data_IF_201874008205
#
_entry.id   IF_201874008205
#
_cell.length_a   1.000
_cell.length_b   1.000
_cell.length_c   1.000
_cell.angle_alpha   90.00
_cell.angle_beta   90.00
_cell.angle_gamma   90.00
#
_symmetry.space_group_name_H-M   'P 1'
#
loop_
_entity.id
_entity.type
_entity.pdbx_description
1 polymer ?
2 non-polymer ?
3 water ?
#
# COMPACT_ATOMS: atom_id res chain seq x y z
N UNK A 12 1.34 15.02 -21.31
CA UNK A 12 0.73 15.91 -20.26
C UNK A 12 -0.70 16.31 -20.61
N UNK A 13 -1.63 15.34 -20.80
CA UNK A 13 -3.02 15.61 -21.14
C UNK A 13 -3.86 16.54 -20.26
N UNK A 14 -4.82 17.15 -20.93
CA UNK A 14 -5.81 18.08 -20.39
C UNK A 14 -6.82 18.02 -21.52
N UNK A 15 -8.10 17.92 -21.20
CA UNK A 15 -9.19 17.81 -22.20
C UNK A 15 -9.30 16.37 -22.71
N UNK A 16 -8.27 15.57 -22.45
CA UNK A 16 -8.25 14.17 -22.85
C UNK A 16 -8.86 13.37 -21.71
N UNK A 17 -10.15 13.04 -21.86
CA UNK A 17 -10.87 12.29 -20.84
C UNK A 17 -10.86 10.79 -21.14
N UNK A 18 -10.87 9.95 -20.09
CA UNK A 18 -10.87 8.48 -20.23
C UNK A 18 -12.18 7.85 -20.72
N UNK A 19 -12.10 7.09 -21.81
CA UNK A 19 -13.26 6.42 -22.39
C UNK A 19 -13.62 5.18 -21.57
N UNK A 20 -14.93 4.95 -21.41
CA UNK A 20 -15.46 3.82 -20.66
C UNK A 20 -15.27 2.48 -21.38
N UNK A 21 -15.71 1.39 -20.73
CA UNK A 21 -15.59 0.05 -21.30
C UNK A 21 -16.93 -0.71 -21.39
N UNK A 22 -17.14 -1.39 -22.52
CA UNK A 22 -18.37 -2.13 -22.82
C UNK A 22 -19.39 -2.66 -21.81
N UNK A 23 -20.43 -1.86 -21.56
CA UNK A 23 -21.55 -2.15 -20.66
C UNK A 23 -21.45 -1.10 -19.61
N UNK A 24 -20.23 -0.79 -19.21
CA UNK A 24 -19.98 0.23 -18.22
C UNK A 24 -20.22 1.61 -18.83
N UNK A 25 -20.44 1.64 -20.14
CA UNK A 25 -20.75 2.86 -20.87
C UNK A 25 -22.25 3.07 -20.85
N UNK A 26 -23.00 1.96 -20.72
CA UNK A 26 -24.45 1.98 -20.73
C UNK A 26 -25.03 2.19 -19.33
N UNK A 27 -24.21 2.67 -18.40
CA UNK A 27 -24.67 2.85 -17.03
C UNK A 27 -25.63 4.03 -16.81
N UNK A 28 -26.50 3.86 -15.82
CA UNK A 28 -27.56 4.80 -15.43
C UNK A 28 -27.19 6.23 -15.00
N UNK A 29 -28.06 6.90 -14.24
CA UNK A 29 -27.85 8.26 -13.77
C UNK A 29 -26.76 8.37 -12.70
N UNK A 30 -27.15 8.21 -11.44
CA UNK A 30 -26.25 8.27 -10.29
C UNK A 30 -27.09 7.84 -9.07
N UNK A 31 -26.80 6.64 -8.58
CA UNK A 31 -27.47 6.00 -7.43
C UNK A 31 -28.40 6.79 -6.49
N UNK A 32 -28.00 7.98 -6.06
CA UNK A 32 -28.75 8.79 -5.09
C UNK A 32 -30.20 9.30 -5.29
N UNK A 33 -30.85 9.07 -6.43
CA UNK A 33 -32.20 9.63 -6.61
C UNK A 33 -33.36 8.80 -7.16
N UNK A 34 -33.07 7.76 -7.96
CA UNK A 34 -34.14 6.93 -8.50
C UNK A 34 -34.23 5.57 -7.83
N UNK A 35 -33.25 4.73 -8.11
CA UNK A 35 -33.20 3.38 -7.54
C UNK A 35 -31.90 3.34 -6.75
N UNK A 36 -31.91 2.60 -5.65
CA UNK A 36 -30.74 2.48 -4.79
C UNK A 36 -30.36 3.82 -4.15
N UNK A 37 -31.35 4.49 -3.55
CA UNK A 37 -31.13 5.76 -2.87
C UNK A 37 -30.43 5.50 -1.53
N UNK A 38 -30.23 4.23 -1.23
CA UNK A 38 -29.56 3.79 -0.03
C UNK A 38 -28.05 3.94 -0.25
N UNK A 39 -27.68 3.97 -1.53
CA UNK A 39 -26.29 4.10 -1.97
C UNK A 39 -25.74 5.51 -1.82
N UNK A 40 -24.45 5.57 -1.47
CA UNK A 40 -23.72 6.83 -1.31
C UNK A 40 -23.36 7.35 -2.70
N UNK A 41 -22.61 8.45 -2.76
CA UNK A 41 -22.16 9.02 -4.02
C UNK A 41 -20.98 8.17 -4.48
N UNK A 42 -20.94 7.89 -5.77
CA UNK A 42 -19.90 7.06 -6.39
C UNK A 42 -18.47 7.46 -6.02
N UNK A 43 -17.62 6.47 -5.78
CA UNK A 43 -16.20 6.69 -5.45
C UNK A 43 -15.33 6.32 -6.66
N UNK A 44 -14.43 7.23 -7.05
CA UNK A 44 -13.54 7.00 -8.17
C UNK A 44 -12.24 6.37 -7.70
N UNK A 45 -11.97 5.16 -8.18
CA UNK A 45 -10.79 4.44 -7.78
C UNK A 45 -9.93 4.14 -8.98
N UNK A 46 -8.66 4.48 -8.90
CA UNK A 46 -7.73 4.24 -9.99
C UNK A 46 -6.80 3.12 -9.52
N UNK A 47 -6.37 2.26 -10.45
CA UNK A 47 -5.48 1.17 -10.10
C UNK A 47 -4.36 1.05 -11.14
N UNK A 48 -3.11 1.24 -10.74
CA UNK A 48 -2.03 1.06 -11.69
C UNK A 48 -1.72 -0.42 -11.61
N UNK A 49 -0.95 -0.93 -12.57
CA UNK A 49 -0.63 -2.34 -12.56
C UNK A 49 -1.91 -3.15 -12.62
N UNK A 50 -2.96 -2.53 -13.15
CA UNK A 50 -4.30 -3.11 -13.27
C UNK A 50 -4.41 -4.49 -13.93
N UNK A 51 -3.43 -4.87 -14.73
CA UNK A 51 -3.47 -6.17 -15.40
C UNK A 51 -2.59 -7.23 -14.73
N UNK A 52 -2.02 -6.89 -13.57
CA UNK A 52 -1.18 -7.83 -12.85
C UNK A 52 -1.96 -8.77 -11.95
N UNK A 53 -1.25 -9.67 -11.28
CA UNK A 53 -1.89 -10.67 -10.41
C UNK A 53 -2.58 -10.16 -9.15
N UNK A 54 -1.96 -9.22 -8.47
CA UNK A 54 -2.56 -8.68 -7.25
C UNK A 54 -3.82 -7.96 -7.63
N UNK A 55 -3.76 -7.25 -8.75
CA UNK A 55 -4.91 -6.51 -9.22
C UNK A 55 -6.02 -7.48 -9.58
N UNK A 56 -5.68 -8.51 -10.34
CA UNK A 56 -6.66 -9.52 -10.75
C UNK A 56 -7.44 -10.05 -9.54
N UNK A 57 -6.90 -9.87 -8.35
CA UNK A 57 -7.61 -10.31 -7.17
C UNK A 57 -8.31 -9.08 -6.59
N UNK A 58 -7.52 -8.06 -6.31
CA UNK A 58 -8.04 -6.83 -5.72
C UNK A 58 -9.30 -6.29 -6.38
N UNK A 59 -9.25 -6.11 -7.69
CA UNK A 59 -10.34 -5.56 -8.46
C UNK A 59 -11.74 -6.09 -8.13
N UNK A 60 -11.89 -7.41 -8.10
CA UNK A 60 -13.20 -8.00 -7.82
C UNK A 60 -13.66 -7.78 -6.38
N UNK A 61 -12.69 -7.71 -5.47
CA UNK A 61 -12.99 -7.46 -4.07
C UNK A 61 -13.54 -6.05 -3.97
N UNK A 62 -13.01 -5.15 -4.79
CA UNK A 62 -13.47 -3.78 -4.81
C UNK A 62 -14.88 -3.73 -5.37
N UNK A 63 -15.04 -4.34 -6.55
CA UNK A 63 -16.30 -4.37 -7.24
C UNK A 63 -17.42 -5.00 -6.43
N UNK A 64 -17.07 -5.98 -5.59
CA UNK A 64 -18.08 -6.68 -4.77
C UNK A 64 -18.54 -5.87 -3.57
N UNK A 65 -17.88 -4.75 -3.31
CA UNK A 65 -18.27 -3.96 -2.16
C UNK A 65 -17.61 -4.45 -0.88
N UNK A 66 -16.68 -5.40 -1.02
CA UNK A 66 -15.96 -5.92 0.15
C UNK A 66 -15.15 -4.80 0.79
N UNK A 67 -14.55 -3.96 -0.05
CA UNK A 67 -13.72 -2.88 0.43
C UNK A 67 -14.50 -1.70 1.00
N UNK A 68 -15.19 -0.94 0.15
CA UNK A 68 -15.91 0.24 0.61
C UNK A 68 -17.29 0.06 1.18
N UNK A 69 -17.81 -1.15 1.14
CA UNK A 69 -19.14 -1.38 1.67
C UNK A 69 -20.14 -1.76 0.59
N UNK A 70 -21.33 -2.24 0.97
CA UNK A 70 -22.39 -2.65 0.05
C UNK A 70 -23.29 -1.51 -0.45
N UNK A 71 -23.06 -0.31 0.05
CA UNK A 71 -23.85 0.84 -0.38
C UNK A 71 -22.92 1.91 -0.95
N UNK A 72 -21.87 1.45 -1.62
CA UNK A 72 -20.89 2.34 -2.20
C UNK A 72 -20.57 2.00 -3.65
N UNK A 73 -21.30 2.59 -4.60
CA UNK A 73 -21.07 2.35 -6.02
C UNK A 73 -19.65 2.82 -6.33
N UNK A 74 -18.93 2.01 -7.09
CA UNK A 74 -17.54 2.28 -7.41
C UNK A 74 -17.29 2.54 -8.91
N UNK A 75 -16.21 3.25 -9.22
CA UNK A 75 -15.81 3.54 -10.58
C UNK A 75 -14.33 3.18 -10.69
N UNK A 76 -14.00 2.26 -11.59
CA UNK A 76 -12.63 1.83 -11.74
C UNK A 76 -11.94 2.39 -12.96
N UNK A 77 -10.78 3.00 -12.73
CA UNK A 77 -9.97 3.54 -13.80
C UNK A 77 -8.69 2.74 -13.71
N UNK A 78 -8.56 1.80 -14.65
CA UNK A 78 -7.43 0.89 -14.71
C UNK A 78 -6.32 1.36 -15.62
N UNK A 79 -5.19 1.69 -15.00
CA UNK A 79 -4.01 2.15 -15.71
C UNK A 79 -3.10 0.97 -15.92
N UNK A 80 -2.69 0.77 -17.17
CA UNK A 80 -1.80 -0.33 -17.50
C UNK A 80 -0.62 0.17 -18.30
N UNK A 81 -0.12 -0.69 -19.17
CA UNK A 81 1.01 -0.35 -20.00
C UNK A 81 0.87 -1.01 -21.36
N UNK A 82 1.41 -0.34 -22.37
CA UNK A 82 1.39 -0.78 -23.77
C UNK A 82 1.47 -2.30 -23.91
N UNK A 83 2.57 -2.87 -23.41
CA UNK A 83 2.80 -4.30 -23.47
C UNK A 83 1.67 -5.16 -22.92
N UNK A 84 1.11 -4.77 -21.77
CA UNK A 84 0.05 -5.55 -21.15
C UNK A 84 -1.35 -5.02 -21.40
N UNK A 85 -1.54 -4.33 -22.51
CA UNK A 85 -2.85 -3.79 -22.82
C UNK A 85 -3.86 -4.91 -23.08
N UNK A 86 -3.47 -5.93 -23.85
CA UNK A 86 -4.37 -7.04 -24.14
C UNK A 86 -4.86 -7.63 -22.82
N UNK A 87 -3.96 -7.72 -21.85
CA UNK A 87 -4.30 -8.26 -20.54
C UNK A 87 -5.35 -7.39 -19.86
N UNK A 88 -5.15 -6.08 -19.87
CA UNK A 88 -6.10 -5.15 -19.26
C UNK A 88 -7.48 -5.28 -19.90
N UNK A 89 -7.54 -5.45 -21.22
CA UNK A 89 -8.82 -5.61 -21.91
C UNK A 89 -9.46 -6.88 -21.36
N UNK A 90 -8.64 -7.91 -21.18
CA UNK A 90 -9.13 -9.17 -20.64
C UNK A 90 -9.70 -9.03 -19.24
N UNK A 91 -8.99 -8.37 -18.34
CA UNK A 91 -9.48 -8.19 -16.98
C UNK A 91 -10.80 -7.41 -17.03
N UNK A 92 -10.84 -6.37 -17.85
CA UNK A 92 -12.05 -5.56 -17.98
C UNK A 92 -13.16 -6.43 -18.53
N UNK A 93 -12.82 -7.39 -19.37
CA UNK A 93 -13.82 -8.28 -19.93
C UNK A 93 -14.36 -9.19 -18.83
N UNK A 94 -13.51 -9.59 -17.90
CA UNK A 94 -13.95 -10.43 -16.79
C UNK A 94 -14.81 -9.58 -15.86
N UNK A 95 -14.44 -8.30 -15.74
CA UNK A 95 -15.17 -7.37 -14.91
C UNK A 95 -16.61 -7.26 -15.40
N UNK A 96 -16.82 -7.21 -16.70
CA UNK A 96 -18.18 -7.09 -17.21
C UNK A 96 -19.01 -8.37 -17.09
N UNK A 97 -18.35 -9.52 -17.14
CA UNK A 97 -19.06 -10.81 -17.00
C UNK A 97 -19.29 -11.16 -15.53
N UNK A 98 -18.93 -10.25 -14.63
CA UNK A 98 -19.12 -10.51 -13.21
C UNK A 98 -20.44 -9.96 -12.71
N UNK A 99 -21.02 -9.06 -13.48
CA UNK A 99 -22.31 -8.48 -13.12
C UNK A 99 -22.37 -7.83 -11.74
N UNK A 100 -21.30 -7.16 -11.33
CA UNK A 100 -21.28 -6.50 -10.04
C UNK A 100 -22.03 -5.17 -10.11
N UNK A 101 -23.13 -5.06 -9.36
CA UNK A 101 -23.97 -3.86 -9.30
C UNK A 101 -23.26 -2.60 -8.82
N UNK A 102 -22.35 -2.75 -7.88
CA UNK A 102 -21.63 -1.60 -7.37
C UNK A 102 -20.66 -1.04 -8.38
N UNK A 103 -20.16 -1.90 -9.27
CA UNK A 103 -19.22 -1.47 -10.30
C UNK A 103 -20.00 -0.74 -11.40
N UNK A 104 -20.27 0.53 -11.13
CA UNK A 104 -21.01 1.41 -12.03
C UNK A 104 -20.28 1.73 -13.32
N UNK A 105 -18.96 1.84 -13.27
CA UNK A 105 -18.22 2.15 -14.49
C UNK A 105 -16.73 1.82 -14.41
N UNK A 106 -16.16 1.38 -15.50
CA UNK A 106 -14.73 1.07 -15.54
C UNK A 106 -14.18 1.61 -16.85
N UNK A 107 -12.91 2.00 -16.82
CA UNK A 107 -12.23 2.49 -18.01
C UNK A 107 -10.79 2.01 -17.94
N UNK A 108 -10.25 1.56 -19.07
CA UNK A 108 -8.89 1.08 -19.08
C UNK A 108 -8.06 1.91 -20.04
N UNK A 109 -6.77 2.10 -19.72
CA UNK A 109 -5.91 2.90 -20.58
C UNK A 109 -4.46 2.86 -20.16
N UNK A 110 -3.59 3.54 -20.89
CA UNK A 110 -2.17 3.57 -20.54
C UNK A 110 -1.63 4.96 -20.21
N UNK A 111 -2.50 5.97 -20.15
CA UNK A 111 -2.07 7.31 -19.83
C UNK A 111 -2.53 7.77 -18.45
N UNK A 112 -1.59 7.98 -17.52
CA UNK A 112 -1.84 8.42 -16.15
C UNK A 112 -2.65 9.69 -16.07
N UNK A 113 -2.38 10.66 -16.94
CA UNK A 113 -3.10 11.94 -16.90
C UNK A 113 -4.54 11.79 -17.32
N UNK A 114 -4.84 10.67 -17.96
CA UNK A 114 -6.19 10.38 -18.41
C UNK A 114 -6.86 9.49 -17.35
N UNK A 115 -6.21 8.38 -17.06
CA UNK A 115 -6.73 7.44 -16.09
C UNK A 115 -6.87 8.00 -14.68
N UNK A 116 -5.86 8.70 -14.19
CA UNK A 116 -5.94 9.28 -12.83
C UNK A 116 -6.88 10.45 -12.75
N UNK A 117 -7.52 10.78 -13.87
CA UNK A 117 -8.46 11.90 -13.92
C UNK A 117 -9.54 11.70 -12.86
N UNK A 118 -9.62 12.66 -11.94
CA UNK A 118 -10.61 12.65 -10.86
C UNK A 118 -10.60 11.53 -9.83
N UNK A 119 -9.46 10.85 -9.70
CA UNK A 119 -9.30 9.73 -8.75
C UNK A 119 -9.37 10.17 -7.29
N UNK A 120 -10.14 9.42 -6.49
CA UNK A 120 -10.28 9.72 -5.06
C UNK A 120 -9.39 8.77 -4.25
N UNK A 121 -9.00 7.67 -4.92
CA UNK A 121 -8.12 6.66 -4.38
C UNK A 121 -7.24 6.19 -5.53
N UNK A 122 -5.93 6.20 -5.33
CA UNK A 122 -5.02 5.74 -6.36
C UNK A 122 -4.26 4.58 -5.78
N UNK A 123 -4.64 3.36 -6.14
CA UNK A 123 -3.97 2.17 -5.64
C UNK A 123 -2.88 1.81 -6.65
N UNK A 124 -1.69 2.32 -6.38
CA UNK A 124 -0.56 2.13 -7.27
C UNK A 124 0.22 0.83 -7.09
N UNK A 125 -0.36 -0.27 -7.50
CA UNK A 125 0.35 -1.52 -7.44
C UNK A 125 1.00 -1.54 -8.83
N UNK A 126 2.11 -2.23 -9.01
CA UNK A 126 2.67 -2.22 -10.35
C UNK A 126 3.87 -1.32 -10.56
N UNK A 127 4.97 -1.99 -10.89
CA UNK A 127 6.26 -1.38 -11.13
C UNK A 127 7.06 -2.51 -11.77
N UNK A 128 8.22 -2.19 -12.32
CA UNK A 128 9.04 -3.20 -12.97
C UNK A 128 9.71 -4.14 -11.96
N UNK A 129 9.73 -5.45 -12.26
CA UNK A 129 10.34 -6.46 -11.39
C UNK A 129 11.85 -6.31 -11.31
N UNK A 130 12.44 -6.84 -10.23
CA UNK A 130 13.89 -6.76 -10.04
C UNK A 130 14.59 -7.61 -11.09
N UNK A 131 15.47 -6.97 -11.84
CA UNK A 131 16.22 -7.66 -12.87
C UNK A 131 17.13 -8.71 -12.27
N UNK A 132 17.43 -9.78 -13.02
CA UNK A 132 18.29 -10.89 -12.63
C UNK A 132 19.59 -10.48 -11.94
N UNK A 133 20.26 -9.47 -12.48
CA UNK A 133 21.49 -9.00 -11.88
C UNK A 133 21.36 -7.50 -11.72
N UNK A 134 20.27 -7.08 -11.10
CA UNK A 134 19.97 -5.68 -10.92
C UNK A 134 20.33 -5.15 -9.54
N UNK A 135 21.10 -4.08 -9.51
CA UNK A 135 21.51 -3.45 -8.26
C UNK A 135 20.38 -2.55 -7.73
N UNK A 136 20.13 -2.67 -6.43
CA UNK A 136 19.10 -1.90 -5.71
C UNK A 136 18.92 -0.49 -6.24
N UNK A 137 20.03 0.25 -6.36
CA UNK A 137 20.02 1.63 -6.84
C UNK A 137 19.21 1.80 -8.10
N UNK A 138 19.47 0.95 -9.08
CA UNK A 138 18.74 1.02 -10.34
C UNK A 138 17.28 0.57 -10.15
N UNK A 139 17.03 -0.34 -9.21
CA UNK A 139 15.68 -0.80 -8.95
C UNK A 139 14.89 0.42 -8.49
N UNK A 140 15.56 1.27 -7.73
CA UNK A 140 14.97 2.49 -7.22
C UNK A 140 14.79 3.48 -8.37
N UNK A 141 15.81 3.60 -9.21
CA UNK A 141 15.77 4.50 -10.36
C UNK A 141 14.59 4.17 -11.29
N UNK A 142 14.59 2.96 -11.86
CA UNK A 142 13.54 2.51 -12.76
C UNK A 142 12.12 2.76 -12.23
N UNK A 143 11.76 2.14 -11.11
CA UNK A 143 10.43 2.32 -10.55
C UNK A 143 10.18 3.72 -10.03
N UNK A 144 11.26 4.39 -9.64
CA UNK A 144 11.15 5.74 -9.14
C UNK A 144 10.62 6.64 -10.24
N UNK A 145 11.12 6.43 -11.45
CA UNK A 145 10.69 7.21 -12.62
C UNK A 145 9.21 7.01 -12.86
N UNK A 146 8.76 5.76 -12.86
CA UNK A 146 7.35 5.47 -13.06
C UNK A 146 6.57 6.30 -12.06
N UNK A 147 6.93 6.18 -10.78
CA UNK A 147 6.24 6.91 -9.72
C UNK A 147 6.41 8.41 -9.76
N UNK A 148 7.50 8.88 -10.36
CA UNK A 148 7.72 10.30 -10.49
C UNK A 148 6.65 10.82 -11.43
N UNK A 149 6.47 10.10 -12.55
CA UNK A 149 5.47 10.44 -13.56
C UNK A 149 4.03 10.36 -13.02
N UNK A 150 3.67 9.22 -12.46
CA UNK A 150 2.32 9.04 -11.90
C UNK A 150 2.01 10.12 -10.87
N UNK A 151 3.05 10.65 -10.24
CA UNK A 151 2.88 11.70 -9.25
C UNK A 151 2.46 13.01 -9.89
N UNK A 152 3.09 13.36 -11.02
CA UNK A 152 2.75 14.59 -11.74
C UNK A 152 1.33 14.48 -12.23
N UNK A 153 1.01 13.34 -12.84
CA UNK A 153 -0.33 13.10 -13.35
C UNK A 153 -1.32 13.29 -12.20
N UNK A 154 -1.16 12.51 -11.15
CA UNK A 154 -2.06 12.61 -10.00
C UNK A 154 -2.21 14.06 -9.58
N UNK A 155 -1.09 14.75 -9.51
CA UNK A 155 -1.09 16.14 -9.09
C UNK A 155 -1.89 17.04 -10.02
N UNK A 156 -1.67 16.83 -11.31
CA UNK A 156 -2.30 17.64 -12.34
C UNK A 156 -3.77 17.37 -12.58
N UNK A 157 -4.16 16.10 -12.56
CA UNK A 157 -5.52 15.74 -12.90
C UNK A 157 -6.37 14.94 -11.90
N UNK A 158 -5.93 14.84 -10.65
CA UNK A 158 -6.68 14.07 -9.66
C UNK A 158 -7.31 14.91 -8.56
N UNK A 159 -8.27 14.30 -7.84
CA UNK A 159 -8.97 14.98 -6.76
C UNK A 159 -7.93 15.48 -5.78
N UNK A 160 -7.94 16.79 -5.48
CA UNK A 160 -6.99 17.42 -4.56
C UNK A 160 -6.78 16.67 -3.25
N UNK A 161 -7.66 15.72 -2.94
CA UNK A 161 -7.50 14.94 -1.72
C UNK A 161 -7.44 13.44 -2.02
N UNK A 162 -6.74 13.08 -3.09
CA UNK A 162 -6.61 11.68 -3.47
C UNK A 162 -5.87 10.96 -2.36
N UNK A 163 -6.41 9.83 -1.93
CA UNK A 163 -5.69 9.05 -0.95
C UNK A 163 -4.90 8.11 -1.86
N UNK A 164 -3.57 8.22 -1.81
CA UNK A 164 -2.73 7.38 -2.68
C UNK A 164 -2.11 6.24 -1.86
N UNK A 165 -2.27 5.01 -2.36
CA UNK A 165 -1.76 3.82 -1.68
C UNK A 165 -0.80 3.07 -2.59
N UNK A 166 0.48 3.16 -2.26
CA UNK A 166 1.55 2.55 -3.06
C UNK A 166 1.97 1.15 -2.63
N UNK A 167 1.95 0.22 -3.57
CA UNK A 167 2.35 -1.16 -3.29
C UNK A 167 3.53 -1.60 -4.17
N UNK A 168 3.78 -0.89 -5.28
CA UNK A 168 4.88 -1.24 -6.16
C UNK A 168 6.21 -0.91 -5.51
N UNK A 169 7.12 -1.88 -5.45
CA UNK A 169 8.41 -1.66 -4.81
C UNK A 169 9.44 -0.85 -5.59
N UNK A 170 10.33 -0.14 -4.87
CA UNK A 170 10.47 -0.02 -3.41
C UNK A 170 9.37 0.90 -2.91
N UNK A 171 8.28 0.35 -2.40
CA UNK A 171 7.15 1.19 -1.99
C UNK A 171 7.41 2.46 -1.23
N UNK A 172 8.17 2.41 -0.15
CA UNK A 172 8.45 3.62 0.63
C UNK A 172 9.03 4.76 -0.16
N UNK A 173 10.13 4.51 -0.84
CA UNK A 173 10.75 5.55 -1.63
C UNK A 173 9.84 5.93 -2.79
N UNK A 174 9.28 4.93 -3.46
CA UNK A 174 8.36 5.16 -4.57
C UNK A 174 7.29 6.15 -4.11
N UNK A 175 6.87 6.04 -2.86
CA UNK A 175 5.86 6.95 -2.33
C UNK A 175 6.45 8.32 -2.06
N UNK A 176 7.65 8.39 -1.52
CA UNK A 176 8.24 9.70 -1.26
C UNK A 176 8.28 10.43 -2.58
N UNK A 177 8.84 9.78 -3.58
CA UNK A 177 8.93 10.35 -4.92
C UNK A 177 7.58 10.83 -5.41
N UNK A 178 6.57 9.96 -5.38
CA UNK A 178 5.23 10.31 -5.84
C UNK A 178 4.75 11.63 -5.24
N UNK A 179 4.81 11.77 -3.92
CA UNK A 179 4.36 13.00 -3.27
C UNK A 179 5.28 14.16 -3.58
N UNK A 180 6.56 13.87 -3.82
CA UNK A 180 7.52 14.90 -4.11
C UNK A 180 7.24 15.51 -5.46
N UNK A 181 6.61 14.74 -6.34
CA UNK A 181 6.26 15.25 -7.67
C UNK A 181 4.80 15.66 -7.71
N UNK A 182 4.12 15.56 -6.58
CA UNK A 182 2.71 15.92 -6.48
C UNK A 182 2.52 16.87 -5.31
N UNK A 183 3.08 18.08 -5.43
CA UNK A 183 2.99 19.11 -4.38
C UNK A 183 1.60 19.60 -4.04
N UNK A 184 0.70 19.65 -5.02
CA UNK A 184 -0.67 20.11 -4.80
C UNK A 184 -1.45 19.15 -3.91
N UNK A 185 -1.00 17.90 -3.83
CA UNK A 185 -1.64 16.87 -3.04
C UNK A 185 -0.97 16.76 -1.66
N UNK A 186 -1.76 16.77 -0.58
CA UNK A 186 -1.22 16.70 0.78
C UNK A 186 -0.35 15.45 0.97
N UNK A 187 0.89 15.63 1.43
CA UNK A 187 1.79 14.51 1.64
C UNK A 187 1.30 13.49 2.67
N UNK A 188 0.38 13.90 3.54
CA UNK A 188 -0.20 12.99 4.54
C UNK A 188 -0.98 11.88 3.83
N UNK A 189 -1.44 12.18 2.61
CA UNK A 189 -2.23 11.27 1.80
C UNK A 189 -1.53 10.08 1.18
N UNK A 190 -0.21 10.12 1.11
CA UNK A 190 0.52 9.02 0.51
C UNK A 190 0.87 7.91 1.50
N UNK A 191 0.45 6.69 1.17
CA UNK A 191 0.67 5.52 2.02
C UNK A 191 1.47 4.44 1.35
N UNK A 192 2.44 3.89 2.08
CA UNK A 192 3.28 2.80 1.61
C UNK A 192 2.68 1.58 2.30
N UNK A 193 2.43 0.53 1.53
CA UNK A 193 1.82 -0.67 2.06
C UNK A 193 2.74 -1.61 2.83
N UNK A 194 2.72 -1.53 4.16
CA UNK A 194 3.48 -2.41 5.02
C UNK A 194 2.53 -3.39 5.70
N UNK A 195 1.25 -3.33 5.33
CA UNK A 195 0.21 -4.16 5.93
C UNK A 195 0.34 -5.66 5.71
N UNK A 196 0.80 -6.09 4.54
CA UNK A 196 0.95 -7.53 4.30
C UNK A 196 1.89 -7.98 5.40
N UNK A 197 2.91 -7.17 5.67
CA UNK A 197 3.89 -7.49 6.70
C UNK A 197 3.22 -7.58 8.06
N UNK A 198 2.35 -6.63 8.36
CA UNK A 198 1.65 -6.66 9.65
C UNK A 198 0.85 -7.97 9.80
N UNK A 199 0.02 -8.28 8.81
CA UNK A 199 -0.79 -9.49 8.84
C UNK A 199 0.04 -10.76 9.01
N UNK A 200 1.12 -10.86 8.25
CA UNK A 200 2.01 -12.01 8.34
C UNK A 200 2.59 -12.16 9.75
N UNK A 201 2.86 -11.02 10.39
CA UNK A 201 3.42 -10.99 11.74
C UNK A 201 2.39 -11.38 12.77
N UNK A 202 1.14 -10.96 12.61
CA UNK A 202 0.11 -11.34 13.58
C UNK A 202 0.04 -12.85 13.54
N UNK A 203 -0.03 -13.38 12.32
CA UNK A 203 -0.12 -14.81 12.16
C UNK A 203 1.02 -15.52 12.87
N UNK A 204 2.21 -14.95 12.81
CA UNK A 204 3.35 -15.58 13.46
C UNK A 204 3.30 -15.49 15.00
N UNK A 205 2.80 -14.38 15.52
CA UNK A 205 2.68 -14.19 16.97
C UNK A 205 1.54 -15.04 17.54
N UNK A 206 0.57 -15.35 16.68
CA UNK A 206 -0.56 -16.18 17.09
C UNK A 206 -0.03 -17.61 17.12
N UNK A 207 0.70 -17.98 16.08
CA UNK A 207 1.28 -19.31 15.98
C UNK A 207 2.14 -19.67 17.19
N UNK A 208 3.00 -18.74 17.61
CA UNK A 208 3.89 -18.98 18.76
C UNK A 208 3.16 -19.05 20.09
N UNK A 209 2.27 -18.09 20.32
CA UNK A 209 1.51 -18.04 21.56
C UNK A 209 0.43 -19.11 21.69
N UNK A 210 0.12 -19.79 20.59
CA UNK A 210 -0.91 -20.82 20.61
C UNK A 210 -2.34 -20.26 20.60
N UNK A 211 -2.51 -19.09 20.01
CA UNK A 211 -3.81 -18.43 19.94
C UNK A 211 -4.15 -18.11 18.48
N UNK A 212 -5.45 -18.09 18.16
CA UNK A 212 -5.89 -17.77 16.79
C UNK A 212 -5.56 -16.30 16.51
N UNK A 213 -5.21 -16.00 15.26
CA UNK A 213 -4.85 -14.63 14.87
C UNK A 213 -5.84 -13.55 15.21
N UNK A 214 -7.05 -13.92 15.62
CA UNK A 214 -8.02 -12.91 15.98
C UNK A 214 -7.90 -12.47 17.44
N UNK A 215 -6.91 -13.01 18.14
CA UNK A 215 -6.68 -12.65 19.53
C UNK A 215 -5.46 -11.76 19.67
N UNK A 216 -4.67 -11.65 18.60
CA UNK A 216 -3.48 -10.81 18.59
C UNK A 216 -3.84 -9.44 18.04
N UNK A 217 -3.27 -8.38 18.59
CA UNK A 217 -3.55 -7.03 18.12
C UNK A 217 -2.37 -6.10 18.38
N UNK A 218 -2.57 -4.81 18.15
CA UNK A 218 -1.55 -3.79 18.35
C UNK A 218 -0.19 -4.11 17.76
N UNK A 219 -0.18 -4.82 16.64
CA UNK A 219 1.07 -5.14 15.98
C UNK A 219 1.36 -3.97 15.04
N UNK A 220 2.58 -3.44 15.13
CA UNK A 220 2.98 -2.34 14.28
C UNK A 220 4.29 -2.67 13.56
N UNK A 221 4.46 -2.07 12.39
CA UNK A 221 5.67 -2.28 11.59
C UNK A 221 6.31 -0.92 11.41
N UNK A 222 7.60 -0.84 11.67
CA UNK A 222 8.33 0.41 11.54
C UNK A 222 9.33 0.26 10.42
N UNK A 223 9.76 1.39 9.86
CA UNK A 223 10.76 1.36 8.81
C UNK A 223 10.34 1.08 7.39
N UNK A 224 11.32 0.62 6.61
CA UNK A 224 11.14 0.32 5.21
C UNK A 224 10.46 -1.02 4.97
N UNK A 225 9.84 -1.16 3.82
CA UNK A 225 9.21 -2.41 3.45
C UNK A 225 10.38 -3.23 2.91
N UNK A 226 11.28 -3.60 3.80
CA UNK A 226 12.44 -4.38 3.43
C UNK A 226 12.92 -5.11 4.67
N UNK A 227 14.02 -5.85 4.53
CA UNK A 227 14.57 -6.61 5.62
C UNK A 227 15.09 -5.80 6.81
N UNK A 228 14.79 -4.50 6.83
CA UNK A 228 15.20 -3.65 7.94
C UNK A 228 13.99 -3.24 8.77
N UNK A 229 12.80 -3.60 8.30
CA UNK A 229 11.57 -3.28 9.01
C UNK A 229 11.58 -3.99 10.36
N UNK A 230 10.74 -3.53 11.28
CA UNK A 230 10.71 -4.14 12.59
C UNK A 230 9.34 -4.60 13.06
N UNK A 231 9.11 -5.91 13.06
CA UNK A 231 7.82 -6.44 13.52
C UNK A 231 7.85 -6.16 15.02
N UNK A 232 7.25 -5.06 15.43
CA UNK A 232 7.27 -4.66 16.83
C UNK A 232 6.49 -5.53 17.81
N UNK A 233 7.18 -6.41 18.54
CA UNK A 233 6.51 -7.29 19.51
C UNK A 233 6.36 -6.68 20.90
N UNK A 234 7.08 -5.60 21.16
CA UNK A 234 7.04 -4.94 22.46
C UNK A 234 5.72 -4.25 22.76
N UNK A 235 5.10 -3.67 21.74
CA UNK A 235 3.80 -2.98 21.92
C UNK A 235 2.63 -3.82 21.46
N UNK A 236 2.92 -5.03 21.00
CA UNK A 236 1.89 -5.92 20.53
C UNK A 236 1.21 -6.52 21.74
N UNK A 237 0.02 -7.05 21.52
CA UNK A 237 -0.75 -7.67 22.59
C UNK A 237 -1.42 -8.93 22.10
N UNK A 238 -1.63 -9.85 23.02
CA UNK A 238 -2.30 -11.11 22.74
C UNK A 238 -3.34 -11.21 23.84
N UNK A 239 -4.58 -11.44 23.44
CA UNK A 239 -5.69 -11.55 24.37
C UNK A 239 -5.98 -10.29 25.19
N UNK A 240 -5.11 -9.29 25.10
CA UNK A 240 -5.31 -8.06 25.86
C UNK A 240 -4.09 -7.68 26.67
N UNK A 241 -3.17 -8.64 26.82
CA UNK A 241 -1.96 -8.38 27.57
C UNK A 241 -0.78 -8.42 26.64
N UNK A 242 0.19 -7.53 26.85
CA UNK A 242 1.40 -7.44 26.03
C UNK A 242 1.99 -8.79 25.69
N UNK A 243 2.37 -8.95 24.42
CA UNK A 243 2.97 -10.20 23.94
C UNK A 243 4.11 -10.61 24.82
N UNK A 244 4.85 -9.62 25.29
CA UNK A 244 6.00 -9.87 26.13
C UNK A 244 5.70 -10.80 27.31
N UNK A 245 4.51 -10.69 27.90
CA UNK A 245 4.16 -11.55 29.02
C UNK A 245 3.24 -12.72 28.66
N UNK A 246 3.28 -13.15 27.40
CA UNK A 246 2.48 -14.28 26.93
C UNK A 246 3.50 -15.18 26.24
N UNK A 247 4.36 -14.58 25.42
CA UNK A 247 5.42 -15.31 24.76
C UNK A 247 6.61 -14.82 25.56
N UNK A 248 6.90 -15.52 26.65
CA UNK A 248 7.98 -15.15 27.56
C UNK A 248 9.36 -15.52 27.03
N UNK A 249 9.40 -16.23 25.91
CA UNK A 249 10.66 -16.65 25.29
C UNK A 249 11.25 -15.42 24.60
N UNK A 250 11.73 -14.48 25.41
CA UNK A 250 12.26 -13.22 24.90
C UNK A 250 13.30 -13.32 23.80
N UNK A 251 14.15 -14.35 23.85
CA UNK A 251 15.17 -14.53 22.82
C UNK A 251 14.52 -14.74 21.46
N UNK A 252 13.40 -15.46 21.44
CA UNK A 252 12.69 -15.72 20.20
C UNK A 252 12.24 -14.41 19.60
N UNK A 253 11.46 -13.65 20.37
CA UNK A 253 10.93 -12.37 19.93
C UNK A 253 12.00 -11.49 19.28
N UNK A 254 13.19 -11.46 19.87
CA UNK A 254 14.27 -10.64 19.32
C UNK A 254 15.09 -11.32 18.24
N UNK A 255 15.66 -12.47 18.54
CA UNK A 255 16.50 -13.21 17.61
C UNK A 255 15.79 -13.98 16.49
N UNK A 256 14.52 -14.33 16.67
CA UNK A 256 13.82 -15.11 15.66
C UNK A 256 12.56 -14.53 15.02
N UNK A 257 11.66 -14.01 15.83
CA UNK A 257 10.40 -13.42 15.36
C UNK A 257 10.54 -12.71 14.02
N UNK A 258 11.32 -11.63 14.01
CA UNK A 258 11.54 -10.84 12.81
C UNK A 258 11.83 -11.68 11.56
N UNK A 259 12.81 -12.58 11.65
CA UNK A 259 13.19 -13.40 10.50
C UNK A 259 12.10 -14.32 9.98
N UNK A 260 11.09 -14.57 10.81
CA UNK A 260 9.99 -15.43 10.41
C UNK A 260 9.03 -14.66 9.49
N UNK A 261 8.72 -13.43 9.88
CA UNK A 261 7.84 -12.58 9.08
C UNK A 261 8.63 -12.22 7.83
N UNK A 262 9.91 -11.93 8.04
CA UNK A 262 10.82 -11.51 6.99
C UNK A 262 11.06 -12.52 5.89
N UNK A 263 10.70 -13.77 6.13
CA UNK A 263 10.90 -14.80 5.14
C UNK A 263 9.61 -15.48 4.74
N UNK A 264 8.49 -15.07 5.34
CA UNK A 264 7.18 -15.66 5.06
C UNK A 264 6.98 -15.82 3.57
N UNK A 265 7.20 -14.72 2.84
CA UNK A 265 7.03 -14.74 1.39
C UNK A 265 7.98 -15.70 0.72
N UNK A 266 9.19 -15.79 1.28
CA UNK A 266 10.21 -16.66 0.73
C UNK A 266 9.85 -18.13 0.80
N UNK A 267 9.28 -18.54 1.93
CA UNK A 267 8.89 -19.93 2.09
C UNK A 267 7.61 -20.15 1.29
N UNK A 268 6.79 -19.12 1.25
CA UNK A 268 5.52 -19.18 0.53
C UNK A 268 5.76 -19.46 -0.94
N UNK A 269 6.79 -18.85 -1.49
CA UNK A 269 7.11 -19.05 -2.89
C UNK A 269 7.66 -20.45 -3.18
N UNK A 270 8.26 -21.09 -2.17
CA UNK A 270 8.81 -22.45 -2.33
C UNK A 270 7.69 -23.42 -2.69
N UNK A 271 6.48 -23.14 -2.19
CA UNK A 271 5.29 -23.92 -2.50
C UNK A 271 4.96 -23.35 -3.88
N UNK A 272 5.80 -23.77 -4.80
CA UNK A 272 5.85 -23.39 -6.20
C UNK A 272 5.32 -22.09 -6.81
N UNK A 273 6.32 -21.33 -7.26
CA UNK A 273 6.23 -20.06 -7.96
C UNK A 273 5.18 -18.98 -7.95
N UNK A 274 4.06 -19.13 -7.24
CA UNK A 274 3.10 -18.05 -7.27
C UNK A 274 3.37 -17.04 -6.18
N UNK A 275 3.21 -15.77 -6.50
CA UNK A 275 3.43 -14.72 -5.52
C UNK A 275 2.25 -14.69 -4.57
N UNK A 276 2.40 -13.96 -3.48
CA UNK A 276 1.38 -13.82 -2.47
C UNK A 276 0.28 -12.88 -2.97
N UNK A 277 -0.15 -13.08 -4.22
CA UNK A 277 -1.17 -12.24 -4.85
C UNK A 277 -2.45 -12.14 -4.05
N UNK A 278 -3.03 -13.29 -3.74
CA UNK A 278 -4.28 -13.33 -2.98
C UNK A 278 -4.13 -12.65 -1.61
N UNK A 279 -3.05 -12.95 -0.91
CA UNK A 279 -2.80 -12.38 0.40
C UNK A 279 -2.56 -10.88 0.30
N UNK A 280 -1.69 -10.46 -0.62
CA UNK A 280 -1.40 -9.05 -0.82
C UNK A 280 -2.68 -8.31 -1.20
N UNK A 281 -3.50 -8.96 -2.04
CA UNK A 281 -4.76 -8.39 -2.47
C UNK A 281 -5.56 -8.12 -1.22
N UNK A 282 -5.50 -9.06 -0.28
CA UNK A 282 -6.21 -8.93 0.99
C UNK A 282 -5.62 -7.82 1.85
N UNK A 283 -4.29 -7.77 1.96
CA UNK A 283 -3.64 -6.76 2.78
C UNK A 283 -4.06 -5.41 2.28
N UNK A 284 -4.09 -5.27 0.96
CA UNK A 284 -4.48 -4.00 0.37
C UNK A 284 -5.88 -3.59 0.80
N UNK A 285 -6.85 -4.51 0.82
CA UNK A 285 -8.19 -4.06 1.23
C UNK A 285 -8.24 -3.77 2.72
N UNK A 286 -7.48 -4.51 3.51
CA UNK A 286 -7.50 -4.27 4.94
C UNK A 286 -6.93 -2.87 5.16
N UNK A 287 -5.92 -2.56 4.36
CA UNK A 287 -5.26 -1.27 4.45
C UNK A 287 -6.25 -0.14 4.20
N UNK A 288 -6.97 -0.24 3.09
CA UNK A 288 -7.94 0.77 2.71
C UNK A 288 -9.02 0.88 3.77
N UNK A 289 -9.48 -0.24 4.31
CA UNK A 289 -10.51 -0.19 5.34
C UNK A 289 -10.05 0.54 6.59
N UNK A 290 -8.81 0.32 7.01
CA UNK A 290 -8.31 1.00 8.20
C UNK A 290 -8.38 2.52 8.11
N UNK A 291 -8.57 3.03 6.89
CA UNK A 291 -8.67 4.47 6.66
C UNK A 291 -10.12 4.88 6.46
N UNK A 292 -10.92 3.95 5.94
CA UNK A 292 -12.33 4.19 5.66
C UNK A 292 -13.24 3.72 6.81
N UNK A 293 -12.65 3.07 7.82
CA UNK A 293 -13.41 2.57 8.98
C UNK A 293 -12.74 3.04 10.26
N UNK A 294 -13.54 3.46 11.25
CA UNK A 294 -12.96 3.92 12.51
C UNK A 294 -12.20 2.82 13.25
N UNK A 295 -10.91 3.04 13.45
CA UNK A 295 -10.06 2.09 14.17
C UNK A 295 -10.67 1.66 15.51
N UNK A 296 -10.73 0.34 15.78
CA UNK A 296 -11.28 -0.20 17.03
C UNK A 296 -10.61 0.45 18.23
N UNK A 297 -11.39 0.64 19.31
CA UNK A 297 -10.87 1.26 20.52
C UNK A 297 -9.55 0.66 21.00
N UNK A 298 -8.50 1.49 21.01
CA UNK A 298 -7.21 1.05 21.49
C UNK A 298 -6.29 0.31 20.54
N UNK A 299 -6.80 -0.07 19.37
CA UNK A 299 -5.97 -0.79 18.40
C UNK A 299 -5.38 0.24 17.42
N UNK A 300 -4.63 -0.25 16.44
CA UNK A 300 -4.01 0.59 15.44
C UNK A 300 -3.59 -0.24 14.23
N UNK A 301 -3.22 0.45 13.15
CA UNK A 301 -2.77 -0.20 11.93
C UNK A 301 -1.44 0.39 11.49
N UNK A 302 -0.73 -0.33 10.62
CA UNK A 302 0.56 0.12 10.13
C UNK A 302 0.49 0.66 8.70
N UNK A 303 1.18 1.77 8.46
CA UNK A 303 1.19 2.38 7.13
C UNK A 303 2.43 3.23 6.92
N UNK A 304 3.08 3.03 5.78
CA UNK A 304 4.26 3.81 5.48
C UNK A 304 3.78 5.19 5.12
N UNK A 305 3.92 6.15 6.02
CA UNK A 305 3.47 7.49 5.71
C UNK A 305 4.56 8.53 5.85
N UNK A 306 4.24 9.77 5.48
CA UNK A 306 5.20 10.86 5.57
C UNK A 306 5.57 11.09 7.03
N UNK A 307 6.85 11.29 7.28
CA UNK A 307 7.35 11.45 8.64
C UNK A 307 7.13 12.79 9.34
N UNK A 308 7.02 13.87 8.58
CA UNK A 308 6.85 15.19 9.18
C UNK A 308 5.69 15.27 10.17
N UNK A 309 6.01 15.58 11.42
CA UNK A 309 4.99 15.68 12.45
C UNK A 309 5.04 14.53 13.43
N UNK A 310 5.76 13.46 13.07
CA UNK A 310 5.86 12.29 13.95
C UNK A 310 6.48 12.65 15.29
N UNK A 311 5.94 12.07 16.37
CA UNK A 311 6.43 12.32 17.73
C UNK A 311 7.44 11.30 18.23
N UNK A 312 7.78 10.33 17.39
CA UNK A 312 8.70 9.25 17.78
C UNK A 312 10.17 9.63 17.75
N UNK A 313 10.51 10.62 16.93
CA UNK A 313 11.90 11.03 16.81
C UNK A 313 12.49 10.58 15.49
N UNK A 314 11.69 9.89 14.70
CA UNK A 314 12.12 9.39 13.40
C UNK A 314 12.40 10.59 12.51
N UNK A 315 13.38 10.48 11.63
CA UNK A 315 13.75 11.58 10.73
C UNK A 315 12.63 12.00 9.79
N UNK A 316 12.65 13.28 9.43
CA UNK A 316 11.65 13.87 8.55
C UNK A 316 11.99 13.69 7.08
N UNK A 317 11.08 14.10 6.21
CA UNK A 317 11.26 14.03 4.76
C UNK A 317 11.42 12.61 4.19
N UNK A 318 10.76 11.64 4.79
CA UNK A 318 10.80 10.27 4.28
C UNK A 318 9.48 9.58 4.55
N UNK A 319 9.32 8.39 3.99
CA UNK A 319 8.11 7.62 4.22
C UNK A 319 8.55 6.47 5.10
N UNK A 320 8.04 6.46 6.33
CA UNK A 320 8.41 5.49 7.35
C UNK A 320 7.14 4.90 7.95
N UNK A 321 6.98 3.59 7.83
CA UNK A 321 5.81 2.93 8.38
C UNK A 321 5.75 3.15 9.89
N UNK A 322 4.54 3.40 10.40
CA UNK A 322 4.34 3.62 11.83
C UNK A 322 2.89 3.47 12.25
N UNK A 323 2.64 3.27 13.55
CA UNK A 323 1.28 3.09 14.08
C UNK A 323 0.38 4.30 13.93
N UNK A 324 -0.79 4.05 13.36
CA UNK A 324 -1.75 5.10 13.12
C UNK A 324 -3.15 4.58 13.45
N UNK A 325 -4.05 5.50 13.75
CA UNK A 325 -5.45 5.16 14.01
C UNK A 325 -6.27 6.19 13.23
N UNK A 326 -7.51 5.83 12.90
CA UNK A 326 -8.35 6.69 12.11
C UNK A 326 -9.78 6.67 12.61
N UNK A 327 -10.54 7.68 12.21
CA UNK A 327 -11.94 7.80 12.57
C UNK A 327 -12.75 7.28 11.38
N UNK A 328 -12.03 6.81 10.36
CA UNK A 328 -12.66 6.25 9.18
C UNK A 328 -13.03 7.25 8.10
N UNK A 329 -12.30 8.35 8.01
CA UNK A 329 -12.61 9.38 7.02
C UNK A 329 -11.56 9.49 5.94
N UNK A 330 -10.61 8.58 5.93
CA UNK A 330 -9.57 8.61 4.93
C UNK A 330 -8.27 9.14 5.51
N UNK A 331 -8.39 9.94 6.57
CA UNK A 331 -7.22 10.50 7.23
C UNK A 331 -6.82 9.59 8.39
N UNK A 332 -5.85 10.04 9.18
CA UNK A 332 -5.33 9.26 10.29
C UNK A 332 -4.49 10.15 11.18
N UNK A 333 -4.07 9.59 12.30
CA UNK A 333 -3.21 10.30 13.24
C UNK A 333 -2.29 9.25 13.83
N UNK A 334 -1.06 9.64 14.15
CA UNK A 334 -0.09 8.73 14.72
C UNK A 334 -0.50 8.33 16.12
N UNK A 335 -0.20 7.11 16.52
CA UNK A 335 -0.56 6.64 17.85
C UNK A 335 0.54 7.08 18.83
N UNK A 336 0.16 7.85 19.84
CA UNK A 336 1.12 8.36 20.84
C UNK A 336 1.45 7.46 22.03
N UNK A 337 0.48 6.66 22.49
CA UNK A 337 0.75 5.79 23.64
C UNK A 337 1.50 4.51 23.24
N UNK A 338 2.82 4.64 23.11
CA UNK A 338 3.67 3.53 22.71
C UNK A 338 5.04 3.63 23.42
N UNK A 339 5.67 2.48 23.69
CA UNK A 339 6.96 2.44 24.39
C UNK A 339 8.09 1.90 23.51
N UNK A 340 9.33 2.18 23.89
CA UNK A 340 10.50 1.72 23.13
C UNK A 340 11.61 1.31 24.09
N UNK A 341 12.47 0.38 23.65
CA UNK A 341 13.61 -0.06 24.45
C UNK A 341 14.82 -0.18 23.53
N UNK A 342 16.00 -0.46 24.09
CA UNK A 342 17.24 -0.58 23.32
C UNK A 342 17.05 -1.32 22.01
N UNK A 343 16.47 -2.52 22.09
CA UNK A 343 16.20 -3.35 20.92
C UNK A 343 15.40 -2.59 19.86
N UNK A 344 14.17 -2.22 20.21
CA UNK A 344 13.28 -1.51 19.30
C UNK A 344 13.93 -0.26 18.73
N UNK A 345 14.41 0.59 19.63
CA UNK A 345 15.03 1.84 19.27
C UNK A 345 16.15 1.69 18.24
N UNK A 346 17.04 0.73 18.47
CA UNK A 346 18.16 0.52 17.57
C UNK A 346 17.74 -0.08 16.22
N UNK A 347 16.73 -0.94 16.26
CA UNK A 347 16.22 -1.59 15.04
C UNK A 347 15.51 -0.59 14.14
N UNK A 348 14.69 0.28 14.72
CA UNK A 348 13.97 1.31 13.98
C UNK A 348 14.98 2.26 13.32
N UNK A 349 15.97 2.69 14.09
CA UNK A 349 17.01 3.59 13.61
C UNK A 349 17.78 2.96 12.45
N UNK A 350 17.93 1.64 12.46
CA UNK A 350 18.67 0.97 11.39
C UNK A 350 17.89 0.94 10.06
N UNK A 351 16.57 0.94 10.15
CA UNK A 351 15.77 0.95 8.93
C UNK A 351 15.80 2.39 8.41
N UNK A 352 15.70 3.33 9.34
CA UNK A 352 15.76 4.75 9.00
C UNK A 352 17.03 5.06 8.18
N UNK A 353 18.16 4.48 8.59
CA UNK A 353 19.42 4.67 7.88
C UNK A 353 19.24 4.28 6.42
N UNK A 354 18.64 3.12 6.21
CA UNK A 354 18.41 2.63 4.86
C UNK A 354 17.59 3.64 4.07
N UNK A 355 16.41 3.94 4.58
CA UNK A 355 15.52 4.89 3.94
C UNK A 355 16.20 6.19 3.51
N UNK A 356 16.96 6.81 4.40
CA UNK A 356 17.64 8.06 4.06
C UNK A 356 18.66 7.87 2.93
N UNK A 357 19.18 6.66 2.81
CA UNK A 357 20.15 6.35 1.76
C UNK A 357 19.41 6.19 0.44
N UNK A 358 18.23 5.58 0.48
CA UNK A 358 17.45 5.42 -0.75
C UNK A 358 17.09 6.82 -1.19
N UNK A 359 16.67 7.64 -0.23
CA UNK A 359 16.30 9.02 -0.50
C UNK A 359 17.38 9.72 -1.33
N UNK A 360 18.62 9.66 -0.85
CA UNK A 360 19.74 10.27 -1.57
C UNK A 360 19.94 9.61 -2.92
N UNK A 361 19.77 8.29 -2.95
CA UNK A 361 19.96 7.54 -4.17
C UNK A 361 18.89 7.89 -5.18
N UNK A 362 17.82 8.51 -4.69
CA UNK A 362 16.72 8.88 -5.55
C UNK A 362 16.54 10.40 -5.65
N UNK A 363 17.62 11.13 -5.40
CA UNK A 363 17.61 12.58 -5.44
C UNK A 363 17.25 13.16 -6.81
N UNK A 364 17.51 12.39 -7.86
CA UNK A 364 17.23 12.86 -9.21
C UNK A 364 15.78 12.68 -9.67
N UNK A 365 14.92 12.21 -8.76
CA UNK A 365 13.51 11.96 -9.09
C UNK A 365 12.63 12.60 -8.04
N UNK A 366 13.29 13.24 -7.08
CA UNK A 366 12.62 13.87 -5.96
C UNK A 366 12.78 15.39 -6.03
N UNK A 367 13.64 15.85 -6.94
CA UNK A 367 13.88 17.28 -7.08
C UNK A 367 14.87 17.85 -6.09
N UNK A 368 15.75 17.00 -5.57
CA UNK A 368 16.76 17.38 -4.58
C UNK A 368 18.10 17.69 -5.25
N UNK A 369 18.47 16.90 -6.25
CA UNK A 369 19.73 17.14 -6.93
C UNK A 369 20.35 15.91 -7.56
N UNK A 370 21.68 15.89 -7.62
CA UNK A 370 22.41 14.77 -8.20
C UNK A 370 22.37 13.57 -7.24
N UNK A 371 22.01 12.41 -7.78
CA UNK A 371 21.88 11.20 -6.98
C UNK A 371 23.20 10.64 -6.48
N UNK A 372 23.18 10.08 -5.28
CA UNK A 372 24.37 9.47 -4.69
C UNK A 372 23.95 8.15 -4.07
N UNK A 373 24.21 7.06 -4.77
CA UNK A 373 23.81 5.75 -4.29
C UNK A 373 24.87 4.95 -3.54
N UNK A 374 24.49 4.50 -2.34
CA UNK A 374 25.36 3.71 -1.48
C UNK A 374 24.42 2.76 -0.72
N UNK A 375 23.83 1.83 -1.46
CA UNK A 375 22.86 0.89 -0.89
C UNK A 375 23.26 -0.58 -0.83
N UNK A 376 22.68 -1.33 0.13
CA UNK A 376 22.94 -2.76 0.33
C UNK A 376 22.04 -3.61 -0.60
N UNK A 377 22.67 -4.31 -1.54
CA UNK A 377 21.96 -5.13 -2.52
C UNK A 377 21.34 -6.43 -1.99
N UNK A 378 20.99 -6.46 -0.71
CA UNK A 378 20.42 -7.68 -0.12
C UNK A 378 19.10 -7.52 0.61
N UNK A 379 18.56 -6.30 0.61
CA UNK A 379 17.32 -6.02 1.35
C UNK A 379 15.91 -6.29 0.81
N UNK A 380 15.75 -6.58 -0.48
CA UNK A 380 14.41 -6.83 -0.99
C UNK A 380 13.85 -8.13 -0.42
N UNK A 381 12.69 -8.02 0.21
CA UNK A 381 11.98 -9.14 0.84
C UNK A 381 11.79 -10.38 0.00
N UNK A 382 12.10 -11.56 0.56
CA UNK A 382 11.96 -12.84 -0.12
C UNK A 382 10.52 -13.03 -0.59
N UNK A 383 10.35 -13.55 -1.79
CA UNK A 383 9.02 -13.77 -2.34
C UNK A 383 8.41 -12.66 -3.17
N UNK A 384 9.08 -11.49 -3.21
CA UNK A 384 8.58 -10.36 -3.98
C UNK A 384 9.17 -10.26 -5.36
N UNK A 385 8.29 -10.00 -6.33
CA UNK A 385 8.63 -9.87 -7.74
C UNK A 385 9.47 -8.62 -8.03
#
# INVERSE_FOLDING_TARGET
SVTSSDQIQAPLPAKQKPECFGVFCLTYDLKAEEETKSWKKIINVAVSGAAGMISNHLLFKLASGEVFGPDQPISLKLLGSERSFAALEGVAMELEDSLYPLLRQVSIGIDPYEIFQDAEWALLIGAKPRGPGMERADLLDINGQIFAEQGKALNAVASPNVKVMVVGNPCNTNALICLKNAPNIPPKNFHALTRLDENRAKCQLALKAGVFYDKVSNVTIWGNHSTTQVPDFLNAKIHGIPVTEVIRDRKWLEDEFTNMVQTRGGVLIKKWGRSSAASTAVSIVDAIRSLVTPTPEGDWFSTGVYTNGNPYGIAEDIVFSMPCRSKGDGDYEFVKDVIFDDYLSKKIKKSEDELLAEKKCVAHLTGEGIAVCDLPEDTMLPGEM
#
